data_IF_900633106105
#
_entry.id   IF_900633106105
#
_cell.length_a   1.000
_cell.length_b   1.000
_cell.length_c   1.000
_cell.angle_alpha   90.00
_cell.angle_beta   90.00
_cell.angle_gamma   90.00
#
_symmetry.space_group_name_H-M   'P 1'
#
loop_
_entity.id
_entity.type
_entity.pdbx_description
1 polymer ?
#
# COMPACT_ATOMS: atom_id res chain seq x y z
N UNK A 1 28.59 -20.36 44.29
CA UNK A 1 27.67 -21.55 42.95
C UNK A 1 26.62 -20.88 42.55
N UNK A 2 25.51 -20.34 43.62
CA UNK A 2 24.06 -20.63 43.20
C UNK A 2 24.53 -18.62 42.59
N UNK A 3 24.88 -17.65 43.07
CA UNK A 3 25.37 -16.58 42.53
C UNK A 3 26.03 -16.74 41.28
N UNK A 4 26.53 -17.28 40.72
CA UNK A 4 27.15 -17.43 39.65
C UNK A 4 26.35 -18.05 38.72
N UNK A 5 25.10 -18.70 38.75
CA UNK A 5 24.01 -19.79 37.97
C UNK A 5 23.11 -18.42 37.58
N UNK A 6 22.78 -17.48 39.41
CA UNK A 6 22.05 -16.61 38.97
C UNK A 6 22.28 -15.37 37.67
N UNK A 7 23.82 -15.33 37.59
CA UNK A 7 24.11 -14.20 37.14
C UNK A 7 24.20 -14.62 35.46
N UNK A 8 24.22 -15.52 35.11
CA UNK A 8 24.16 -16.44 33.73
C UNK A 8 22.45 -16.75 33.38
N UNK A 9 22.06 -17.15 34.26
CA UNK A 9 20.51 -16.82 33.80
C UNK A 9 20.32 -15.91 33.57
N UNK A 10 20.49 -14.32 34.33
CA UNK A 10 19.99 -13.11 34.03
C UNK A 10 20.47 -12.51 32.49
N UNK A 11 21.81 -13.19 32.44
CA UNK A 11 22.45 -12.80 30.91
C UNK A 11 21.87 -13.55 29.90
N UNK A 12 21.32 -14.76 29.95
CA UNK A 12 20.62 -15.16 29.34
C UNK A 12 18.93 -14.73 29.02
N UNK A 13 18.51 -14.46 29.90
CA UNK A 13 17.32 -14.03 30.29
C UNK A 13 17.26 -12.56 29.19
N UNK A 14 18.98 -11.61 29.15
CA UNK A 14 18.83 -10.82 28.40
C UNK A 14 19.22 -10.53 27.66
N UNK A 15 19.91 -11.56 26.57
CA UNK A 15 19.96 -12.13 25.29
C UNK A 15 19.02 -12.46 24.87
N UNK A 16 18.29 -13.59 24.99
CA UNK A 16 16.92 -13.86 24.41
C UNK A 16 15.50 -12.57 24.08
N UNK A 17 15.89 -11.66 25.28
CA UNK A 17 14.77 -10.51 25.04
C UNK A 17 15.34 -9.84 23.92
N UNK A 18 16.87 -9.65 23.77
CA UNK A 18 17.17 -8.71 22.59
C UNK A 18 17.11 -9.01 21.07
N UNK A 19 17.14 -10.33 20.84
CA UNK A 19 16.86 -11.35 19.70
C UNK A 19 14.94 -11.37 19.44
N UNK A 20 14.29 -11.11 20.49
CA UNK A 20 13.07 -10.85 20.23
C UNK A 20 12.80 -9.47 19.81
N UNK A 21 13.31 -8.62 20.57
CA UNK A 21 13.26 -7.14 20.05
C UNK A 21 14.13 -6.99 18.56
N UNK A 22 15.01 -7.67 18.11
CA UNK A 22 15.96 -7.26 16.82
C UNK A 22 14.60 -8.43 16.09
N UNK A 23 14.16 -9.48 15.64
CA UNK A 23 12.70 -10.04 15.33
C UNK A 23 11.81 -9.43 14.71
N UNK A 24 11.67 -8.60 16.25
CA UNK A 24 10.18 -7.72 16.19
C UNK A 24 10.48 -6.66 15.02
N UNK A 25 11.92 -5.83 15.91
CA UNK A 25 12.25 -4.50 14.83
C UNK A 25 11.77 -4.97 12.72
N UNK A 26 12.74 -6.12 12.93
CA UNK A 26 13.42 -7.23 11.67
C UNK A 26 11.74 -6.88 10.69
N UNK A 27 10.73 -7.52 11.45
CA UNK A 27 9.26 -7.38 11.59
C UNK A 27 8.55 -6.37 10.92
N UNK A 28 8.38 -5.21 11.53
CA UNK A 28 8.05 -3.97 11.03
C UNK A 28 8.53 -3.60 10.67
N UNK A 29 9.80 -3.60 9.80
CA UNK A 29 10.52 -3.10 8.55
C UNK A 29 10.55 -3.84 7.82
N UNK A 30 10.61 -5.11 7.50
CA UNK A 30 9.28 -5.84 6.62
C UNK A 30 8.29 -5.62 6.13
N UNK A 31 7.50 -5.19 6.61
CA UNK A 31 6.31 -5.02 6.72
C UNK A 31 5.75 -4.17 6.19
N UNK A 32 5.92 -2.82 6.67
CA UNK A 32 6.17 -1.48 6.29
C UNK A 32 6.90 -1.68 4.48
N UNK A 33 8.13 -2.32 4.11
CA UNK A 33 8.51 -2.29 3.16
C UNK A 33 6.87 -3.09 1.81
N UNK A 34 6.36 -4.12 2.36
CA UNK A 34 5.67 -4.68 1.76
C UNK A 34 4.22 -3.92 1.37
N UNK A 35 3.60 -2.99 2.80
CA UNK A 35 2.86 -2.28 2.32
C UNK A 35 3.07 -1.10 1.54
N UNK A 36 4.80 -0.12 1.71
CA UNK A 36 5.12 0.76 0.74
C UNK A 36 4.93 0.11 -0.58
N UNK A 37 5.55 -0.98 -0.93
CA UNK A 37 5.39 -1.45 -2.27
C UNK A 37 3.64 -2.05 -3.01
N UNK A 38 2.93 -2.49 -2.19
CA UNK A 38 1.27 -2.72 -2.55
C UNK A 38 0.40 -1.11 -2.86
N UNK A 39 1.38 -0.36 -1.84
CA UNK A 39 0.64 1.12 -1.93
C UNK A 39 1.32 1.80 -3.22
N UNK A 40 2.54 1.57 -4.00
CA UNK A 40 3.16 2.18 -5.30
C UNK A 40 2.18 1.61 -5.99
N UNK A 41 1.96 0.03 -6.20
CA UNK A 41 1.19 -0.38 -7.07
C UNK A 41 -0.06 0.49 -7.61
N UNK A 42 -1.12 0.24 -6.11
CA UNK A 42 -1.80 0.78 -6.10
C UNK A 42 -2.17 2.83 -7.03
N UNK A 43 -1.20 3.20 -6.36
CA UNK A 43 -1.12 4.45 -6.88
C UNK A 43 -0.30 4.83 -8.59
N UNK A 44 -0.22 3.86 -8.96
CA UNK A 44 0.73 3.59 -10.48
C UNK A 44 -0.69 2.89 -11.46
N UNK A 45 -1.49 2.16 -10.68
CA UNK A 45 -2.88 2.10 -11.41
C UNK A 45 -3.88 3.05 -11.49
N UNK A 46 -4.31 3.40 -10.05
CA UNK A 46 -4.48 5.23 -10.35
C UNK A 46 -4.60 6.32 -10.87
N UNK A 47 -3.06 6.32 -11.38
CA UNK A 47 -2.53 6.99 -12.36
C UNK A 47 -3.05 6.58 -13.39
N UNK A 48 -2.46 5.76 -13.72
CA UNK A 48 -2.65 4.85 -15.16
C UNK A 48 -4.15 4.92 -15.74
N UNK A 49 -5.50 4.71 -14.75
CA UNK A 49 -6.55 4.89 -14.99
C UNK A 49 -6.88 6.32 -15.25
N UNK A 50 -6.50 7.50 -14.85
CA UNK A 50 -6.77 8.43 -14.90
C UNK A 50 -5.73 9.28 -16.14
N UNK A 51 -5.12 8.45 -16.86
CA UNK A 51 -4.22 9.32 -18.10
C UNK A 51 -4.89 8.27 -19.16
N UNK A 52 -4.98 6.85 -19.13
CA UNK A 52 -5.61 5.90 -20.12
C UNK A 52 -7.32 6.23 -20.01
N UNK A 53 -8.15 6.50 -19.33
CA UNK A 53 -9.54 6.55 -19.69
C UNK A 53 -10.26 7.64 -20.29
N UNK A 54 -10.52 7.56 -21.75
CA UNK A 54 -11.39 8.59 -21.88
C UNK A 54 -12.85 8.69 -21.98
N UNK A 55 -13.44 9.38 -21.11
CA UNK A 55 -15.10 8.78 -20.76
C UNK A 55 -16.00 9.98 -21.65
N UNK A 56 -16.31 8.84 -21.83
CA UNK A 56 -17.76 9.53 -22.82
C UNK A 56 -18.25 11.12 -22.77
N UNK A 57 -18.51 11.80 -23.58
CA UNK A 57 -18.49 13.21 -23.19
C UNK A 57 -19.80 13.29 -22.67
N UNK A 58 -20.68 12.12 -23.18
CA UNK A 58 -22.49 11.89 -22.80
C UNK A 58 -22.49 11.40 -21.35
N UNK A 59 -21.65 11.14 -20.71
CA UNK A 59 -21.63 10.94 -19.44
C UNK A 59 -22.18 12.43 -18.85
N UNK A 60 -23.21 12.30 -17.40
CA UNK A 60 -23.28 13.26 -16.74
C UNK A 60 -21.89 13.70 -15.82
N UNK A 61 -21.88 15.14 -15.60
CA UNK A 61 -20.38 15.94 -15.37
C UNK A 61 -20.10 15.28 -14.11
N UNK A 62 -21.71 15.20 -13.01
CA UNK A 62 -21.42 14.76 -11.53
C UNK A 62 -20.60 13.27 -11.43
N UNK A 63 -20.84 12.46 -12.57
CA UNK A 63 -20.37 10.94 -12.48
C UNK A 63 -18.56 11.27 -12.86
N UNK A 64 -18.71 12.08 -13.82
CA UNK A 64 -17.09 12.08 -14.29
C UNK A 64 -16.68 12.85 -12.99
N UNK A 65 -16.60 13.80 -12.41
CA UNK A 65 -16.04 14.65 -11.50
C UNK A 65 -15.78 13.85 -10.45
N UNK A 66 -17.13 12.92 -9.82
CA UNK A 66 -16.75 11.79 -8.61
C UNK A 66 -15.68 10.92 -9.13
N UNK A 67 -15.59 10.46 -10.13
CA UNK A 67 -15.03 9.25 -10.75
C UNK A 67 -13.35 10.05 -10.84
N UNK A 68 -13.26 11.46 -10.95
CA UNK A 68 -11.42 12.06 -11.29
C UNK A 68 -11.42 12.24 -9.76
N UNK A 69 -12.28 12.85 -9.03
CA UNK A 69 -11.96 12.93 -7.39
C UNK A 69 -11.88 11.64 -6.39
N UNK A 70 -12.42 10.70 -6.93
CA UNK A 70 -11.87 9.35 -6.47
C UNK A 70 -10.60 8.64 -6.81
N UNK A 71 -10.33 8.63 -7.95
CA UNK A 71 -9.11 8.07 -8.17
C UNK A 71 -7.94 9.52 -8.08
N UNK A 72 -7.98 10.72 -7.86
CA UNK A 72 -7.03 11.46 -7.49
C UNK A 72 -6.93 11.30 -5.79
N UNK A 73 -8.15 11.06 -5.22
CA UNK A 73 -7.87 10.70 -3.75
C UNK A 73 -7.38 9.63 -3.13
N UNK A 74 -7.25 8.25 -3.98
CA UNK A 74 -6.70 6.97 -4.08
C UNK A 74 -4.82 7.48 -4.06
N UNK A 75 -4.69 7.71 -5.16
CA UNK A 75 -3.34 8.20 -5.59
C UNK A 75 -2.53 9.08 -4.49
N UNK A 76 -3.38 9.72 -4.08
CA UNK A 76 -3.13 10.83 -3.05
C UNK A 76 -2.61 10.09 -1.71
N UNK A 77 -3.33 9.25 -1.66
CA UNK A 77 -3.14 8.51 -0.02
C UNK A 77 -2.11 7.79 -0.08
N UNK A 78 -2.46 6.90 -1.29
CA UNK A 78 -1.31 5.81 -1.92
C UNK A 78 0.24 6.16 -1.66
N UNK A 79 0.05 7.18 -2.34
CA UNK A 79 1.85 7.95 -2.40
C UNK A 79 1.84 8.70 -1.11
N UNK A 80 0.99 8.58 -0.31
CA UNK A 80 1.29 9.45 1.58
C UNK A 80 2.30 8.10 1.84
N UNK A 81 1.09 6.86 2.01
CA UNK A 81 1.05 5.57 2.87
C UNK A 81 3.07 5.07 2.01
N UNK A 82 3.24 5.41 0.80
CA UNK A 82 4.10 4.69 0.23
C UNK A 82 5.39 5.74 1.17
N UNK A 83 5.69 7.25 0.92
CA UNK A 83 6.66 8.17 1.59
C UNK A 83 6.60 7.91 3.01
N UNK A 84 5.57 7.50 3.75
CA UNK A 84 5.67 7.04 5.39
C UNK A 84 6.35 6.10 5.78
N UNK A 85 5.77 4.64 4.80
CA UNK A 85 6.47 3.49 5.36
C UNK A 85 7.99 3.60 4.51
N UNK A 86 8.87 4.53 3.70
CA UNK A 86 9.47 4.59 3.38
C UNK A 86 10.76 4.91 4.45
N UNK A 87 10.14 6.22 4.96
CA UNK A 87 10.78 6.80 6.08
C UNK A 87 10.60 5.97 7.33
N UNK A 88 9.77 5.07 7.63
CA UNK A 88 9.42 4.54 8.33
C UNK A 88 10.94 2.89 8.79
N UNK A 89 10.87 2.77 7.13
CA UNK A 89 11.94 1.52 7.27
C UNK A 89 13.27 1.86 7.34
N UNK A 90 13.69 3.21 6.62
CA UNK A 90 15.07 3.76 7.64
C UNK A 90 15.14 4.62 8.79
N UNK A 91 13.94 4.63 9.40
CA UNK A 91 14.47 5.47 10.60
C UNK A 91 14.56 4.78 11.61
N UNK A 92 13.51 3.23 11.64
CA UNK A 92 13.78 2.19 12.27
C UNK A 92 14.98 1.74 13.11
N UNK A 93 15.56 1.08 12.04
CA UNK A 93 16.99 0.53 12.49
C UNK A 93 18.14 1.35 12.45
N UNK A 94 17.89 2.71 12.16
CA UNK A 94 18.74 3.88 12.66
C UNK A 94 18.69 4.29 14.19
N UNK A 95 17.43 4.23 14.48
CA UNK A 95 16.94 4.48 15.83
C UNK A 95 17.78 3.20 16.59
N UNK A 96 17.72 2.15 16.51
CA UNK A 96 17.66 0.84 17.59
C UNK A 96 19.62 1.00 17.61
N UNK A 97 19.95 1.34 16.57
CA UNK A 97 21.22 1.30 16.43
C UNK A 97 22.08 2.30 16.79
N UNK A 98 21.97 3.92 17.22
CA UNK A 98 22.65 4.65 17.85
C UNK A 98 21.98 4.94 19.53
N UNK A 99 21.34 4.28 19.89
CA UNK A 99 20.58 4.83 20.75
C UNK A 99 20.97 4.28 22.45
N UNK A 100 21.10 4.40 23.34
CA UNK A 100 21.54 3.89 24.73
C UNK A 100 20.59 2.67 24.89
N UNK A 101 21.47 1.70 25.94
CA UNK A 101 20.36 0.82 26.60
C UNK A 101 18.72 0.74 26.34
N UNK A 102 17.87 0.41 25.87
CA UNK A 102 16.49 0.39 25.81
C UNK A 102 15.92 1.19 25.01
N UNK A 103 16.79 1.75 23.68
CA UNK A 103 16.94 2.50 22.44
C UNK A 103 15.91 1.46 21.32
N UNK A 104 15.98 0.03 21.46
CA UNK A 104 15.33 -0.39 20.71
C UNK A 104 13.94 -0.56 21.16
N UNK A 105 13.42 -1.05 22.16
CA UNK A 105 12.27 -1.45 22.90
C UNK A 105 11.31 0.22 22.47
N UNK A 106 12.00 1.37 22.58
CA UNK A 106 11.34 2.52 22.21
C UNK A 106 11.09 2.85 20.85
N UNK A 107 12.06 2.50 20.04
CA UNK A 107 12.28 1.93 17.98
C UNK A 107 10.97 1.11 18.01
N UNK A 108 11.05 0.66 18.42
CA UNK A 108 9.56 -0.86 18.24
C UNK A 108 8.29 -0.20 18.60
N UNK A 109 8.57 0.52 19.64
CA UNK A 109 6.62 1.16 19.90
C UNK A 109 6.92 2.51 19.23
N UNK A 110 7.23 3.44 18.87
CA UNK A 110 7.33 4.19 17.82
C UNK A 110 6.62 3.41 16.46
N UNK A 111 7.58 2.52 15.84
CA UNK A 111 7.45 1.83 14.78
C UNK A 111 5.95 1.47 14.34
N UNK A 112 5.29 0.58 15.82
CA UNK A 112 4.20 0.47 15.89
C UNK A 112 3.11 1.03 15.72
N UNK A 113 3.41 2.05 16.13
CA UNK A 113 2.53 3.11 16.39
C UNK A 113 1.79 3.65 14.83
N UNK A 114 3.20 4.36 14.32
CA UNK A 114 3.52 4.78 12.97
C UNK A 114 2.81 3.83 11.61
N UNK A 115 3.13 2.36 12.14
CA UNK A 115 2.47 1.18 11.02
C UNK A 115 1.30 1.12 11.19
N UNK A 116 0.39 1.34 12.45
CA UNK A 116 -0.69 1.68 12.66
C UNK A 116 -1.49 2.13 12.11
N UNK A 117 -1.03 3.82 11.77
CA UNK A 117 -1.29 4.52 11.46
C UNK A 117 -1.24 4.52 9.91
N UNK A 118 -0.24 4.09 9.10
CA UNK A 118 0.16 3.75 8.00
C UNK A 118 -0.78 2.75 7.29
N UNK A 119 -1.72 1.90 7.58
CA UNK A 119 -2.12 0.95 7.82
C UNK A 119 -3.74 1.46 7.13
N UNK A 120 -4.19 2.14 8.14
CA UNK A 120 -5.45 3.15 8.32
C UNK A 120 -5.56 4.01 6.81
N UNK A 121 -4.77 4.57 6.78
CA UNK A 121 -4.34 5.67 5.30
C UNK A 121 -4.10 4.31 4.40
N UNK A 122 -3.74 3.44 4.13
CA UNK A 122 -3.81 2.36 2.94
C UNK A 122 -4.94 2.12 2.75
N UNK A 123 -5.87 1.55 3.83
CA UNK A 123 -7.28 1.23 3.47
C UNK A 123 -8.09 2.04 3.52
N UNK A 124 -8.25 3.53 3.70
CA UNK A 124 -8.38 4.30 3.28
C UNK A 124 -8.46 4.92 1.43
N UNK A 125 -6.98 4.85 0.92
CA UNK A 125 -6.83 4.68 -0.78
C UNK A 125 -7.68 3.30 -1.52
N UNK A 126 -7.75 2.43 -0.68
CA UNK A 126 -7.76 1.24 -1.10
C UNK A 126 -9.36 0.97 -1.24
N UNK A 127 -10.26 2.13 -0.48
CA UNK A 127 -11.71 2.32 -0.09
C UNK A 127 -12.03 3.38 -1.80
N UNK A 128 -11.28 3.98 -0.98
CA UNK A 128 -11.44 4.94 -3.19
C UNK A 128 -11.20 4.77 -3.92
N UNK A 129 -10.10 3.73 -4.23
CA UNK A 129 -9.39 2.94 -5.69
C UNK A 129 -10.88 2.45 -5.94
N UNK A 130 -11.62 1.60 -4.59
CA UNK A 130 -12.72 0.70 -5.34
C UNK A 130 -13.68 1.05 -5.78
N UNK A 131 -13.85 2.65 -5.06
CA UNK A 131 -14.62 3.56 -5.54
C UNK A 131 -15.10 4.12 -7.15
N UNK A 132 -13.48 4.43 -7.39
CA UNK A 132 -13.24 4.75 -8.47
C UNK A 132 -13.68 3.78 -9.68
N UNK A 133 -13.32 2.29 -9.41
CA UNK A 133 -13.31 1.41 -10.19
C UNK A 133 -14.42 0.99 -10.09
N UNK A 134 -15.32 1.08 -9.31
CA UNK A 134 -17.45 0.68 -9.25
C UNK A 134 -17.94 1.80 -10.22
N UNK A 135 -17.56 3.00 -9.93
CA UNK A 135 -18.01 4.28 -10.78
C UNK A 135 -17.74 4.21 -12.24
N UNK A 136 -16.27 3.44 -12.81
CA UNK A 136 -15.82 3.20 -14.03
C UNK A 136 -16.48 2.66 -14.61
N UNK A 137 -17.16 1.35 -13.95
CA UNK A 137 -17.59 -0.14 -14.44
C UNK A 137 -19.08 0.40 -14.54
N UNK A 138 -19.19 1.57 -13.55
CA UNK A 138 -20.98 1.50 -13.70
C UNK A 138 -20.94 2.74 -15.37
N UNK A 139 -20.39 3.22 -15.16
CA UNK A 139 -20.39 4.27 -16.52
C UNK A 139 -20.04 3.63 -18.20
N UNK A 140 -18.95 2.94 -18.05
CA UNK A 140 -19.03 1.66 -19.12
C UNK A 140 -19.68 0.48 -19.06
N UNK A 141 -20.72 0.40 -19.80
CA UNK A 141 -21.65 -0.94 -19.79
C UNK A 141 -20.69 -2.02 -20.54
N UNK A 142 -20.68 -3.11 -20.06
CA UNK A 142 -19.67 -4.19 -21.05
C UNK A 142 -20.22 -4.33 -22.78
N UNK A 143 -21.29 -3.35 -22.81
CA UNK A 143 -21.38 -3.30 -24.31
C UNK A 143 -20.04 -2.69 -25.41
N UNK A 144 -18.89 -1.75 -24.90
CA UNK A 144 -17.57 -1.57 -25.32
C UNK A 144 -16.74 -2.75 -24.73
N UNK A 145 -17.38 -3.72 -24.88
CA UNK A 145 -16.05 -4.66 -24.72
C UNK A 145 -16.37 -6.02 -25.57
N UNK A 146 -17.84 -5.79 -26.05
CA UNK A 146 -18.09 -6.61 -27.34
C UNK A 146 -17.41 -6.37 -27.95
N UNK A 147 -17.09 -4.97 -29.20
CA UNK A 147 -16.39 -5.29 -30.48
C UNK A 147 -15.41 -5.85 -30.48
N UNK A 148 -14.51 -6.09 -29.27
CA UNK A 148 -13.14 -6.24 -29.75
C UNK A 148 -13.19 -8.54 -29.42
N UNK A 149 -14.14 -8.68 -29.10
CA UNK A 149 -14.49 -9.96 -29.06
C UNK A 149 -15.63 -10.83 -30.22
N UNK A 150 -16.07 -9.63 -31.07
CA UNK A 150 -17.08 -9.83 -32.41
C UNK A 150 -16.00 -10.42 -33.63
N UNK A 151 -16.18 -11.96 -34.01
CA UNK A 151 -15.56 -12.23 -34.90
C UNK A 151 -15.59 -11.55 -36.40
N UNK A 152 -14.22 -11.50 -36.55
CA UNK A 152 -13.98 -10.12 -38.01
C UNK A 152 -15.70 -10.64 -38.50
N UNK A 153 -16.03 -9.35 -39.24
CA UNK A 153 -16.86 -9.68 -40.05
C UNK A 153 -15.94 -10.17 -42.11
N UNK A 154 -16.52 -11.44 -42.25
CA UNK A 154 -16.37 -11.69 -43.55
C UNK A 154 -16.53 -10.70 -44.60
N UNK A 155 -15.19 -10.87 -45.37
CA UNK A 155 -15.20 -9.79 -46.47
C UNK A 155 -16.48 -10.19 -47.41
N UNK A 156 -17.62 -9.19 -47.78
CA UNK A 156 -18.49 -9.29 -48.49
C UNK A 156 -17.34 -9.41 -50.21
N UNK A 157 -18.28 -10.87 -50.89
CA UNK A 157 -18.02 -11.04 -52.06
C UNK A 157 -18.18 -10.15 -53.22
N UNK A 158 -17.39 -9.87 -53.44
CA UNK A 158 -17.30 -8.68 -54.57
C UNK A 158 -18.59 -8.78 -55.71
N UNK A 159 -19.08 -7.67 -56.12
CA UNK A 159 -20.06 -7.96 -57.01
C UNK A 159 -19.32 -8.30 -58.28
N UNK A 160 -20.70 -9.29 -59.11
CA UNK A 160 -19.94 -10.00 -60.14
C UNK A 160 -20.06 -9.39 -61.45
#
# INVERSE_FOLDING_TARGET
MLQADKADLKNQLKLRRLQIEEKELHFYSQSCSEVGTQAALLAGFAFGAITGVDIDADSSDAIQASWLFSSCMAMLLEIGVLVKTMQLSIRGPGLALRGPEGSVAHAIHVMREEYGYSKRLFYAGLFFFFVAVIVLVTTHPIEALTPALAPNPRPRPGPP
#
